data_IF_738937382244
#
_entry.id   IF_738937382244
#
_cell.length_a   1.000
_cell.length_b   1.000
_cell.length_c   1.000
_cell.angle_alpha   90.00
_cell.angle_beta   90.00
_cell.angle_gamma   90.00
#
_symmetry.space_group_name_H-M   'P 1'
#
loop_
_entity.id
_entity.type
_entity.pdbx_description
1 polymer ?
#
# COMPACT_ATOMS: atom_id res chain seq x y z
N UNK A 1 -9.54 -0.79 -31.39
CA UNK A 1 -8.85 -1.76 -30.07
C UNK A 1 -8.97 -1.19 -28.71
N UNK A 2 -9.69 -1.88 -28.20
CA UNK A 2 -9.91 -1.53 -26.41
C UNK A 2 -8.55 -0.90 -25.52
N UNK A 3 -9.26 0.11 -25.00
CA UNK A 3 -8.04 0.44 -23.90
C UNK A 3 -7.22 -0.11 -23.09
N UNK A 4 -5.87 -0.18 -23.22
CA UNK A 4 -4.87 -1.17 -22.54
C UNK A 4 -5.70 -1.21 -20.62
N UNK A 5 -6.39 -0.42 -20.34
CA UNK A 5 -6.78 -0.27 -19.07
C UNK A 5 -8.27 -1.44 -18.97
N UNK A 6 -9.12 -1.42 -20.54
CA UNK A 6 -9.96 -2.17 -20.26
C UNK A 6 -9.64 -3.64 -20.66
N UNK A 7 -8.96 -3.83 -21.09
CA UNK A 7 -8.29 -5.18 -21.41
C UNK A 7 -7.66 -6.02 -20.03
N UNK A 8 -7.08 -5.03 -19.53
CA UNK A 8 -6.42 -5.51 -18.24
C UNK A 8 -7.49 -5.74 -17.16
N UNK A 9 -8.39 -5.30 -17.22
CA UNK A 9 -10.12 -5.22 -16.45
C UNK A 9 -10.70 -6.64 -16.70
N UNK A 10 -10.80 -6.68 -18.03
CA UNK A 10 -11.14 -7.96 -18.74
C UNK A 10 -10.20 -9.41 -18.44
N UNK A 11 -9.38 -9.26 -18.42
CA UNK A 11 -8.50 -10.83 -17.77
C UNK A 11 -8.26 -10.53 -16.29
N UNK A 12 -8.42 -9.29 -15.62
CA UNK A 12 -8.80 -9.56 -14.09
C UNK A 12 -10.01 -10.48 -14.00
N UNK A 13 -11.10 -9.55 -14.30
CA UNK A 13 -12.38 -10.18 -14.51
C UNK A 13 -12.64 -11.43 -15.04
N UNK A 14 -11.61 -12.05 -15.66
CA UNK A 14 -11.76 -13.53 -16.25
C UNK A 14 -11.47 -14.44 -15.03
N UNK A 15 -10.22 -14.02 -14.47
CA UNK A 15 -9.50 -14.76 -13.52
C UNK A 15 -10.20 -14.49 -12.12
N UNK A 16 -10.57 -13.42 -11.48
CA UNK A 16 -11.34 -13.61 -10.71
C UNK A 16 -12.77 -14.69 -10.40
N UNK A 17 -13.46 -14.51 -11.87
CA UNK A 17 -14.28 -15.89 -11.87
C UNK A 17 -14.14 -16.59 -11.76
N UNK A 18 -13.27 -17.62 -11.82
CA UNK A 18 -12.38 -19.15 -11.02
C UNK A 18 -12.92 -19.34 -10.27
N UNK A 19 -13.12 -18.15 -9.35
CA UNK A 19 -12.80 -18.04 -7.78
C UNK A 19 -14.22 -18.67 -6.82
N UNK A 20 -14.58 -20.27 -6.90
CA UNK A 20 -15.69 -21.04 -7.02
C UNK A 20 -15.91 -20.94 -4.90
N UNK A 21 -15.93 -20.80 -3.88
CA UNK A 21 -15.88 -21.46 -2.93
C UNK A 21 -16.80 -21.31 -2.04
N UNK A 22 -17.17 -22.18 -0.73
CA UNK A 22 -18.60 -21.78 -0.04
C UNK A 22 -19.04 -21.21 0.70
N UNK A 23 -17.14 -20.77 1.31
CA UNK A 23 -17.18 -19.57 2.17
C UNK A 23 -16.99 -18.35 1.76
N UNK A 24 -17.85 -17.12 1.37
CA UNK A 24 -17.67 -15.82 1.16
C UNK A 24 -17.01 -15.26 1.62
N UNK A 25 -16.02 -15.11 2.68
CA UNK A 25 -15.05 -14.52 2.55
C UNK A 25 -13.53 -15.52 2.51
N UNK A 26 -13.39 -16.75 2.41
CA UNK A 26 -12.13 -16.79 1.47
C UNK A 26 -12.34 -16.60 0.44
N UNK A 27 -13.39 -16.99 -0.65
CA UNK A 27 -13.88 -16.52 -2.03
C UNK A 27 -13.48 -14.66 -2.09
N UNK A 28 -13.66 -13.86 -1.06
CA UNK A 28 -13.36 -12.85 -2.01
C UNK A 28 -11.81 -12.47 -1.32
N UNK A 29 -11.09 -13.01 -0.17
CA UNK A 29 -10.07 -12.88 0.08
C UNK A 29 -8.41 -13.28 -0.93
N UNK A 30 -9.44 -14.58 -1.64
CA UNK A 30 -8.55 -15.42 -2.97
C UNK A 30 -8.54 -14.63 -4.25
N UNK A 31 -10.03 -13.81 -4.14
CA UNK A 31 -9.74 -12.99 -5.83
C UNK A 31 -8.93 -11.68 -5.84
N UNK A 32 -9.04 -10.92 -4.16
CA UNK A 32 -8.06 -9.94 -3.82
C UNK A 32 -6.56 -10.44 -4.23
N UNK A 33 -5.97 -11.79 -3.87
CA UNK A 33 -4.96 -12.62 -4.23
C UNK A 33 -4.52 -12.75 -5.23
N UNK A 34 -5.72 -13.03 -6.25
CA UNK A 34 -5.54 -12.67 -7.82
C UNK A 34 -5.55 -11.80 -8.52
N UNK A 35 -5.86 -10.67 -7.69
CA UNK A 35 -5.99 -8.98 -8.33
C UNK A 35 -4.02 -9.08 -7.88
N UNK A 36 -3.68 -8.87 -6.85
CA UNK A 36 -2.48 -8.66 -6.32
C UNK A 36 -1.47 -9.20 -7.13
N UNK A 37 -1.65 -10.66 -7.54
CA UNK A 37 -1.11 -11.24 -8.14
C UNK A 37 -0.72 -10.77 -9.83
N UNK A 38 -1.75 -10.40 -10.38
CA UNK A 38 -2.02 -9.91 -11.77
C UNK A 38 -1.42 -8.80 -11.77
N UNK A 39 -1.61 -7.56 -10.69
CA UNK A 39 -0.52 -6.58 -10.94
C UNK A 39 0.96 -6.54 -10.12
N UNK A 40 1.89 -7.64 -9.89
CA UNK A 40 2.91 -7.76 -10.14
C UNK A 40 3.02 -8.30 -11.14
N UNK A 41 2.68 -9.12 -11.83
CA UNK A 41 2.83 -9.55 -13.01
C UNK A 41 2.13 -9.08 -14.37
N UNK A 42 1.85 -7.48 -14.37
CA UNK A 42 1.33 -7.23 -15.30
C UNK A 42 1.64 -6.71 -16.66
N UNK A 43 3.06 -6.83 -16.88
CA UNK A 43 3.82 -7.20 -18.04
C UNK A 43 3.69 -8.00 -18.64
N UNK A 44 3.57 -9.55 -18.26
CA UNK A 44 3.57 -10.30 -18.62
C UNK A 44 2.33 -10.92 -18.73
N UNK A 45 1.19 -10.39 -18.04
CA UNK A 45 0.11 -11.16 -17.94
C UNK A 45 -0.99 -10.42 -19.13
N UNK A 46 -0.54 -8.73 -19.28
CA UNK A 46 -1.43 -8.21 -20.06
C UNK A 46 -2.13 -8.34 -21.28
N UNK A 47 -1.26 -9.38 -22.07
CA UNK A 47 -1.50 -9.42 -23.52
C UNK A 47 -2.47 -10.79 -23.74
N UNK A 48 -2.56 -12.00 -22.78
CA UNK A 48 -2.79 -13.49 -22.33
C UNK A 48 -4.50 -13.10 -22.67
N UNK A 49 -4.38 -14.15 -23.95
CA UNK A 49 -5.74 -14.37 -24.88
C UNK A 49 -5.30 -15.91 -24.90
N UNK A 50 -7.14 -16.54 -24.96
CA UNK A 50 -7.45 -17.78 -25.64
C UNK A 50 -6.88 -18.62 -24.54
N UNK A 51 -5.99 -19.60 -25.02
CA UNK A 51 -5.57 -20.94 -24.09
C UNK A 51 -4.44 -20.33 -23.42
N UNK A 52 -4.15 -19.11 -24.15
CA UNK A 52 -2.77 -18.75 -23.00
C UNK A 52 -3.33 -18.12 -21.50
N UNK A 53 -4.58 -17.27 -21.39
CA UNK A 53 -5.67 -17.16 -20.31
C UNK A 53 -6.10 -18.33 -19.60
N UNK A 54 -6.57 -18.99 -20.16
CA UNK A 54 -7.01 -20.52 -19.92
C UNK A 54 -5.83 -21.47 -19.15
N UNK A 55 -4.83 -21.53 -19.12
CA UNK A 55 -3.65 -21.45 -18.41
C UNK A 55 -3.00 -21.24 -17.13
N UNK A 56 -3.72 -19.97 -17.00
CA UNK A 56 -4.07 -19.23 -15.72
C UNK A 56 -5.26 -19.57 -15.31
N UNK A 57 -6.22 -19.51 -15.71
CA UNK A 57 -7.23 -20.09 -14.92
C UNK A 57 -7.47 -21.21 -14.24
N UNK A 58 -6.41 -22.73 -15.24
CA UNK A 58 -6.56 -23.58 -14.51
C UNK A 58 -5.87 -23.74 -13.43
N UNK A 59 -4.56 -22.73 -13.43
CA UNK A 59 -3.76 -22.79 -12.24
C UNK A 59 -4.61 -22.35 -11.12
N UNK A 60 -5.21 -20.92 -11.05
CA UNK A 60 -6.36 -20.40 -9.84
C UNK A 60 -7.44 -21.70 -9.63
N UNK A 61 -7.61 -22.32 -10.39
CA UNK A 61 -9.17 -23.38 -10.00
C UNK A 61 -8.53 -24.20 -9.21
N UNK A 62 -7.05 -24.66 -9.10
CA UNK A 62 -6.05 -25.80 -8.47
C UNK A 62 -5.98 -25.42 -7.22
N UNK A 63 -6.66 -26.33 -6.19
CA UNK A 63 -6.62 -26.06 -5.16
C UNK A 63 -5.15 -26.54 -4.33
N UNK A 64 -4.29 -26.89 -4.54
CA UNK A 64 -2.82 -26.83 -4.66
C UNK A 64 -2.16 -25.87 -4.31
N UNK A 65 -2.55 -24.91 -5.55
CA UNK A 65 -2.16 -23.49 -5.61
C UNK A 65 -2.22 -22.22 -4.78
N UNK A 66 -3.32 -23.20 -3.67
CA UNK A 66 -3.48 -22.40 -2.74
C UNK A 66 -3.35 -23.08 -1.38
N UNK A 67 -2.99 -21.66 -0.16
CA UNK A 67 -3.20 -22.42 1.20
C UNK A 67 -4.06 -21.68 1.82
N UNK A 68 -5.50 -21.87 2.30
CA UNK A 68 -6.51 -21.18 2.51
C UNK A 68 -7.03 -20.40 1.52
N UNK A 69 -7.01 -18.70 2.23
CA UNK A 69 -7.26 -17.46 1.12
C UNK A 69 -5.97 -17.16 0.40
N UNK A 70 -4.62 -17.24 0.91
CA UNK A 70 -3.31 -17.53 0.38
C UNK A 70 -3.34 -17.87 -0.63
N UNK A 71 -2.25 -17.51 -1.74
CA UNK A 71 -1.27 -18.46 -3.11
C UNK A 71 -0.23 -19.17 -2.39
N UNK A 72 -0.55 -20.41 -2.56
CA UNK A 72 1.08 -20.95 -2.26
C UNK A 72 1.82 -20.57 -3.26
N UNK A 73 2.96 -20.04 -2.55
CA UNK A 73 4.04 -19.51 -4.44
C UNK A 73 4.77 -20.71 -4.23
N UNK A 74 4.94 -21.75 -3.62
CA UNK A 74 5.52 -22.73 -3.61
C UNK A 74 4.80 -23.59 -5.02
N UNK A 75 3.56 -24.15 -4.82
CA UNK A 75 3.12 -25.05 -5.37
C UNK A 75 2.74 -24.18 -7.31
N UNK A 76 2.17 -23.00 -6.80
CA UNK A 76 2.37 -21.85 -8.03
C UNK A 76 3.38 -22.01 -8.68
N UNK A 77 4.91 -21.26 -8.25
CA UNK A 77 5.79 -21.75 -8.74
C UNK A 77 6.46 -23.11 -9.47
N UNK A 78 6.26 -24.03 -8.79
CA UNK A 78 6.54 -25.52 -9.58
C UNK A 78 5.87 -25.44 -10.85
N UNK A 79 3.99 -25.01 -10.85
CA UNK A 79 3.29 -25.53 -11.80
C UNK A 79 3.89 -24.04 -13.13
N UNK A 80 4.38 -22.67 -12.43
CA UNK A 80 4.82 -21.85 -13.51
C UNK A 80 6.03 -22.51 -14.07
N UNK A 81 6.57 -23.37 -13.91
CA UNK A 81 7.86 -23.40 -14.67
C UNK A 81 7.34 -25.03 -14.91
N UNK A 82 6.20 -25.40 -15.31
CA UNK A 82 6.30 -26.51 -16.60
C UNK A 82 6.05 -26.12 -17.52
N UNK A 83 6.25 -27.20 -18.75
CA UNK A 83 6.20 -26.97 -19.84
C UNK A 83 4.63 -26.83 -20.41
N UNK A 84 3.95 -27.60 -19.67
CA UNK A 84 2.33 -27.31 -20.02
C UNK A 84 2.01 -28.02 -18.83
N UNK A 85 0.62 -27.28 -19.10
CA UNK A 85 -0.88 -27.94 -18.00
C UNK A 85 -1.85 -28.01 -18.72
N UNK A 86 -2.52 -29.46 -18.47
CA UNK A 86 -3.49 -29.84 -19.25
C UNK A 86 -3.82 -29.74 -20.70
N UNK A 87 -2.26 -30.07 -21.13
CA UNK A 87 -2.35 -30.01 -22.53
C UNK A 87 -2.08 -28.68 -23.54
N UNK A 88 -2.39 -27.52 -22.50
CA UNK A 88 -1.67 -25.85 -22.33
C UNK A 88 -0.54 -25.72 -22.48
N UNK A 89 0.12 -25.55 -23.49
CA UNK A 89 1.33 -24.68 -23.51
C UNK A 89 1.70 -23.76 -22.24
N UNK A 90 2.70 -23.16 -21.85
CA UNK A 90 2.96 -22.60 -20.63
C UNK A 90 3.41 -21.35 -21.70
N UNK A 91 2.44 -20.45 -21.15
CA UNK A 91 2.63 -18.21 -21.75
C UNK A 91 4.19 -17.98 -21.37
N UNK A 92 4.56 -18.16 -20.00
CA UNK A 92 5.24 -17.64 -19.50
C UNK A 92 7.05 -18.18 -19.63
N UNK A 93 8.10 -17.39 -19.79
CA UNK A 93 9.40 -17.70 -19.81
C UNK A 93 9.60 -18.59 -18.62
N UNK A 94 9.71 -20.19 -18.74
CA UNK A 94 9.94 -20.96 -17.39
C UNK A 94 11.11 -20.57 -16.42
N UNK A 95 12.29 -20.32 -17.20
CA UNK A 95 13.46 -19.34 -16.55
C UNK A 95 13.46 -18.83 -15.56
N UNK A 96 12.50 -17.16 -16.28
CA UNK A 96 11.91 -16.32 -15.34
C UNK A 96 11.07 -16.82 -14.20
N UNK A 97 10.25 -17.12 -14.27
CA UNK A 97 8.85 -17.92 -13.44
C UNK A 97 9.95 -18.80 -12.54
N UNK A 98 10.84 -19.85 -12.80
CA UNK A 98 11.80 -20.31 -11.46
C UNK A 98 12.71 -19.19 -10.60
N UNK A 99 13.39 -18.12 -11.63
CA UNK A 99 13.68 -17.31 -10.93
C UNK A 99 12.89 -16.32 -9.23
N UNK A 100 11.83 -16.33 -10.14
CA UNK A 100 11.12 -15.64 -8.88
C UNK A 100 10.42 -15.87 -8.29
N UNK A 101 10.28 -17.43 -8.26
CA UNK A 101 9.56 -18.33 -6.93
C UNK A 101 10.37 -19.42 -6.57
N UNK A 102 11.89 -19.01 -6.54
CA UNK A 102 13.23 -19.37 -6.19
C UNK A 102 13.13 -21.18 -6.39
N UNK A 103 12.65 -21.75 -7.07
CA UNK A 103 12.17 -23.12 -7.71
C UNK A 103 13.91 -23.62 -8.09
N UNK A 104 15.00 -23.32 -7.25
CA UNK A 104 16.55 -23.69 -7.25
C UNK A 104 16.56 -24.75 -8.37
N UNK A 105 16.37 -25.95 -7.98
CA UNK A 105 15.79 -27.43 -8.96
C UNK A 105 16.10 -26.49 -10.44
N UNK A 106 15.12 -26.01 -10.58
CA UNK A 106 14.92 -25.66 -12.29
C UNK A 106 15.56 -24.68 -13.15
N UNK A 107 16.29 -23.85 -11.76
CA UNK A 107 17.15 -22.66 -12.50
C UNK A 107 18.47 -22.83 -13.78
N UNK A 108 19.27 -23.98 -13.25
CA UNK A 108 20.12 -24.62 -13.89
C UNK A 108 20.06 -24.59 -15.47
N UNK A 109 19.19 -25.83 -14.99
CA UNK A 109 18.81 -26.29 -16.40
C UNK A 109 17.94 -25.98 -17.39
N UNK A 110 17.14 -24.56 -17.06
CA UNK A 110 16.57 -23.51 -17.48
C UNK A 110 17.10 -22.89 -17.78
N UNK A 111 18.66 -22.28 -17.17
CA UNK A 111 19.57 -21.32 -17.19
C UNK A 111 20.29 -21.46 -18.73
N UNK A 112 20.66 -23.28 -18.99
CA UNK A 112 21.40 -23.31 -19.55
C UNK A 112 20.97 -23.66 -21.10
N UNK A 113 19.09 -24.00 -21.19
CA UNK A 113 18.81 -23.83 -22.70
C UNK A 113 18.98 -22.34 -23.23
N UNK A 114 18.62 -21.63 -22.66
CA UNK A 114 18.88 -19.95 -22.56
C UNK A 114 20.37 -19.71 -22.96
N UNK A 115 21.38 -20.10 -22.31
CA UNK A 115 22.47 -19.75 -22.63
C UNK A 115 22.61 -20.29 -23.85
N UNK A 116 22.72 -21.90 -24.57
CA UNK A 116 23.09 -22.22 -25.59
C UNK A 116 22.30 -21.52 -26.57
N UNK A 117 20.89 -21.23 -26.77
CA UNK A 117 20.31 -20.59 -27.76
C UNK A 117 20.85 -18.98 -28.39
N UNK A 118 21.83 -18.27 -26.89
CA UNK A 118 22.68 -16.95 -26.43
C UNK A 118 23.06 -17.64 -27.63
N UNK A 119 24.49 -18.37 -26.97
CA UNK A 119 25.48 -18.61 -27.66
C UNK A 119 25.35 -18.69 -29.65
N UNK A 120 24.73 -19.58 -29.72
CA UNK A 120 24.61 -20.02 -30.64
C UNK A 120 24.42 -18.42 -31.95
N UNK A 121 23.88 -17.44 -31.36
CA UNK A 121 23.80 -16.28 -32.04
C UNK A 121 25.14 -15.47 -32.27
N UNK A 122 26.16 -16.09 -31.86
CA UNK A 122 27.16 -14.94 -31.37
C UNK A 122 27.62 -15.28 -33.21
N UNK A 123 28.58 -14.43 -33.60
CA UNK A 123 29.12 -14.69 -35.01
C UNK A 123 30.84 -15.65 -34.64
N UNK A 124 30.88 -16.11 -35.45
CA UNK A 124 32.54 -16.52 -35.24
C UNK A 124 33.68 -15.79 -35.20
N UNK A 125 33.26 -14.38 -35.77
CA UNK A 125 34.19 -13.40 -36.04
C UNK A 125 34.28 -12.20 -34.52
N UNK A 126 33.08 -12.61 -33.79
CA UNK A 126 32.89 -11.40 -32.98
C UNK A 126 33.77 -12.01 -31.72
N UNK A 127 34.35 -10.74 -31.46
CA UNK A 127 34.96 -10.00 -29.98
C UNK A 127 34.64 -9.77 -28.96
N UNK A 128 35.33 -10.61 -27.74
CA UNK A 128 35.23 -10.53 -25.90
C UNK A 128 35.71 -8.54 -25.91
N UNK A 129 34.82 -8.28 -24.61
CA UNK A 129 35.67 -7.09 -24.38
C UNK A 129 37.28 -6.84 -24.12
N UNK A 130 37.92 -8.03 -23.94
CA UNK A 130 39.38 -8.51 -24.19
C UNK A 130 40.17 -8.48 -25.76
N UNK A 131 39.26 -8.20 -26.31
CA UNK A 131 39.45 -8.74 -27.95
C UNK A 131 39.78 -10.31 -28.01
N UNK A 132 39.58 -11.50 -27.78
CA UNK A 132 39.59 -12.44 -27.49
C UNK A 132 38.25 -12.75 -28.46
N UNK A 133 38.31 -13.82 -29.07
CA UNK A 133 36.73 -14.79 -29.60
C UNK A 133 35.86 -14.71 -28.62
N UNK A 134 34.67 -13.91 -28.68
CA UNK A 134 33.25 -14.26 -27.80
C UNK A 134 32.87 -15.52 -27.87
N UNK A 135 33.05 -16.41 -28.70
CA UNK A 135 32.07 -17.07 -29.25
C UNK A 135 32.41 -18.88 -28.78
N UNK A 136 33.81 -18.79 -27.91
CA UNK A 136 34.09 -19.18 -27.39
C UNK A 136 34.90 -19.26 -25.97
N UNK A 137 34.16 -18.08 -25.88
CA UNK A 137 33.80 -16.98 -24.12
C UNK A 137 32.54 -17.57 -23.35
N UNK A 138 32.48 -18.94 -22.47
CA UNK A 138 31.56 -18.62 -22.06
C UNK A 138 30.92 -17.50 -21.25
N UNK A 139 32.25 -17.21 -20.13
CA UNK A 139 31.38 -15.86 -18.95
C UNK A 139 31.35 -15.26 -19.65
N UNK A 140 31.91 -14.62 -20.70
CA UNK A 140 31.25 -13.80 -21.64
C UNK A 140 30.17 -13.37 -22.43
N UNK A 141 29.90 -14.89 -22.90
CA UNK A 141 28.29 -14.47 -23.23
C UNK A 141 27.50 -15.30 -22.03
N UNK A 142 27.61 -15.46 -20.74
CA UNK A 142 27.19 -15.71 -19.51
C UNK A 142 26.59 -14.18 -19.20
N UNK A 143 27.69 -13.32 -19.41
CA UNK A 143 27.39 -12.40 -18.46
C UNK A 143 26.86 -11.05 -19.52
N UNK A 144 27.19 -11.26 -20.58
CA UNK A 144 26.03 -10.51 -21.65
C UNK A 144 24.49 -11.17 -21.67
N UNK A 145 24.40 -12.20 -21.61
CA UNK A 145 23.05 -12.76 -21.48
C UNK A 145 22.21 -12.52 -20.35
N UNK A 146 23.41 -12.61 -18.88
CA UNK A 146 22.78 -11.65 -17.47
C UNK A 146 22.64 -10.36 -17.57
N UNK A 147 22.89 -9.68 -18.11
CA UNK A 147 23.27 -8.33 -17.88
C UNK A 147 22.21 -7.85 -19.39
N UNK A 148 21.76 -8.63 -20.44
CA UNK A 148 20.51 -8.45 -20.93
C UNK A 148 19.16 -8.70 -20.16
N UNK A 149 19.10 -9.69 -19.44
CA UNK A 149 18.49 -10.16 -18.55
C UNK A 149 17.98 -9.40 -17.47
N UNK A 150 18.98 -8.32 -16.39
CA UNK A 150 18.81 -8.02 -15.51
C UNK A 150 18.26 -6.34 -16.42
N UNK A 151 18.37 -6.11 -17.11
CA UNK A 151 18.12 -4.79 -17.49
C UNK A 151 16.63 -4.97 -17.44
N UNK A 152 15.83 -5.81 -17.68
CA UNK A 152 14.45 -6.01 -17.99
C UNK A 152 13.84 -7.34 -16.32
N UNK A 153 14.21 -7.65 -15.89
CA UNK A 153 14.39 -8.02 -14.20
C UNK A 153 15.47 -8.71 -13.72
N UNK A 154 15.84 -7.55 -12.72
CA UNK A 154 16.77 -8.08 -12.12
C UNK A 154 16.79 -9.58 -11.28
N UNK A 155 15.84 -9.77 -11.10
CA UNK A 155 15.66 -11.11 -10.39
C UNK A 155 16.28 -12.42 -11.53
N UNK A 156 16.06 -12.19 -12.40
CA UNK A 156 16.39 -12.93 -13.81
C UNK A 156 17.98 -13.45 -13.86
N UNK A 157 18.88 -12.15 -13.12
CA UNK A 157 20.26 -12.63 -12.96
C UNK A 157 20.57 -13.15 -11.24
N UNK A 158 20.10 -12.94 -10.02
CA UNK A 158 20.43 -13.21 -9.28
C UNK A 158 20.78 -14.17 -8.86
N UNK A 159 20.48 -15.19 -9.18
CA UNK A 159 20.40 -16.60 -8.90
C UNK A 159 21.84 -17.34 -9.93
N UNK A 160 22.45 -16.40 -10.99
CA UNK A 160 23.59 -17.46 -11.66
C UNK A 160 24.76 -16.77 -11.14
N UNK A 161 26.13 -17.42 -10.41
CA UNK A 161 27.12 -17.08 -10.55
C UNK A 161 27.76 -16.28 -12.16
N UNK A 162 28.12 -15.17 -12.19
CA UNK A 162 28.31 -14.68 -13.51
C UNK A 162 30.23 -14.89 -13.53
N UNK A 163 30.88 -14.90 -12.61
CA UNK A 163 32.54 -15.00 -12.40
C UNK A 163 32.99 -16.54 -12.31
N UNK A 164 32.08 -17.38 -11.86
CA UNK A 164 32.52 -18.65 -11.72
C UNK A 164 32.96 -19.22 -13.54
N UNK A 165 34.05 -19.96 -13.64
CA UNK A 165 34.13 -20.74 -15.19
C UNK A 165 32.83 -21.32 -15.54
N UNK A 166 32.18 -22.45 -15.01
CA UNK A 166 31.18 -23.21 -15.12
C UNK A 166 30.17 -22.39 -14.84
N UNK A 167 28.78 -23.03 -15.42
CA UNK A 167 27.65 -22.90 -14.93
C UNK A 167 27.19 -23.54 -13.63
N UNK A 168 26.90 -22.50 -12.27
CA UNK A 168 26.83 -22.93 -11.47
C UNK A 168 25.68 -21.50 -10.73
N UNK A 169 25.03 -22.03 -9.86
CA UNK A 169 24.16 -21.07 -8.90
C UNK A 169 24.99 -20.02 -8.22
N UNK A 170 24.65 -18.90 -7.69
CA UNK A 170 25.58 -18.07 -6.76
C UNK A 170 24.73 -18.41 -5.62
N UNK A 171 25.59 -18.71 -4.45
CA UNK A 171 25.99 -18.79 -3.12
C UNK A 171 25.46 -17.95 -2.01
N UNK A 172 24.38 -17.33 -1.87
CA UNK A 172 23.96 -16.17 -0.61
C UNK A 172 24.37 -17.04 0.64
N UNK A 173 24.81 -15.67 1.87
CA UNK A 173 23.85 -16.39 2.81
C UNK A 173 22.29 -16.37 2.98
N UNK A 174 21.96 -16.74 3.85
CA UNK A 174 20.24 -16.77 4.13
C UNK A 174 19.91 -15.29 4.51
N UNK A 175 20.70 -14.19 5.51
CA UNK A 175 20.65 -12.85 5.37
C UNK A 175 21.10 -12.06 4.14
N UNK A 176 22.01 -12.43 3.58
CA UNK A 176 22.44 -11.58 2.10
C UNK A 176 20.87 -12.06 0.84
N UNK A 177 20.49 -13.19 1.10
CA UNK A 177 19.47 -13.55 0.13
C UNK A 177 18.09 -12.71 0.70
N UNK A 178 18.16 -12.46 1.77
CA UNK A 178 16.81 -11.66 2.42
C UNK A 178 17.20 -10.29 1.95
N UNK A 179 18.12 -9.88 2.36
CA UNK A 179 18.60 -8.26 1.87
C UNK A 179 18.70 -7.85 0.72
N UNK A 180 19.21 -8.48 -0.05
CA UNK A 180 18.98 -8.26 -1.91
C UNK A 180 17.60 -8.66 -2.27
N UNK A 181 17.05 -9.71 -1.81
CA UNK A 181 15.43 -10.00 -1.97
C UNK A 181 14.64 -8.53 -1.90
N UNK A 182 14.95 -7.96 -0.74
CA UNK A 182 14.55 -6.44 -0.11
C UNK A 182 14.93 -5.84 -1.17
N UNK A 183 16.07 -5.32 -1.34
CA UNK A 183 16.18 -4.41 -2.61
C UNK A 183 15.61 -4.31 -3.72
N UNK A 184 15.66 -5.66 -4.04
CA UNK A 184 15.13 -5.89 -5.99
C UNK A 184 13.48 -5.45 -5.54
N UNK A 185 13.03 -5.27 -4.65
CA UNK A 185 11.37 -5.76 -3.68
C UNK A 185 10.83 -6.93 -4.50
N UNK A 186 10.86 -8.12 -4.04
CA UNK A 186 11.03 -9.20 -4.58
C UNK A 186 10.16 -10.10 -3.59
N UNK A 187 8.79 -10.15 -3.80
CA UNK A 187 7.99 -10.36 -2.50
C UNK A 187 8.28 -12.07 -2.14
N UNK A 188 8.82 -12.56 -3.03
CA UNK A 188 8.44 -14.16 -3.45
C UNK A 188 10.06 -14.65 -2.38
N UNK A 189 11.13 -14.16 -2.76
CA UNK A 189 12.38 -13.92 -2.87
C UNK A 189 12.68 -13.42 -1.34
N UNK A 190 11.89 -12.55 -0.40
CA UNK A 190 11.68 -12.28 0.95
C UNK A 190 10.89 -13.32 1.56
N UNK A 191 10.14 -13.48 1.14
CA UNK A 191 9.45 -15.30 1.87
C UNK A 191 10.36 -15.95 1.77
N UNK A 192 10.79 -16.21 0.57
CA UNK A 192 11.84 -17.67 0.72
C UNK A 192 12.94 -18.08 1.56
N UNK A 193 13.42 -16.66 1.78
CA UNK A 193 14.97 -16.51 2.45
C UNK A 193 14.49 -16.11 3.93
N UNK A 194 13.20 -15.27 4.41
CA UNK A 194 12.55 -14.66 5.52
C UNK A 194 12.77 -16.40 6.07
N UNK A 195 12.03 -17.37 5.42
CA UNK A 195 11.52 -19.11 6.20
C UNK A 195 13.14 -19.72 6.12
N UNK A 196 14.01 -19.36 5.81
CA UNK A 196 15.68 -19.61 6.10
C UNK A 196 16.01 -19.21 7.38
N UNK A 197 16.07 -17.68 7.67
CA UNK A 197 16.71 -17.06 8.74
C UNK A 197 15.87 -17.61 9.62
N UNK A 198 16.96 -17.90 10.60
CA UNK A 198 16.66 -18.05 12.43
C UNK A 198 15.83 -16.70 12.74
N UNK A 199 15.06 -17.30 13.96
CA UNK A 199 14.31 -16.49 15.10
C UNK A 199 14.92 -14.67 15.57
N UNK A 200 16.33 -14.68 16.29
CA UNK A 200 17.10 -13.80 16.28
C UNK A 200 16.78 -12.46 14.65
N UNK A 201 17.45 -13.52 13.64
CA UNK A 201 17.46 -13.00 12.65
C UNK A 201 16.44 -12.27 12.01
N UNK A 202 15.44 -13.24 11.91
CA UNK A 202 13.77 -12.51 11.28
C UNK A 202 13.49 -11.40 12.04
N UNK A 203 13.96 -10.94 13.52
CA UNK A 203 13.20 -9.95 14.23
C UNK A 203 14.12 -8.63 13.76
N UNK A 204 15.30 -8.73 13.74
CA UNK A 204 16.32 -7.86 13.31
C UNK A 204 15.73 -7.52 11.83
N UNK A 205 15.96 -8.28 10.70
CA UNK A 205 15.84 -8.01 9.35
C UNK A 205 14.47 -7.49 8.89
N UNK A 206 13.58 -8.09 9.40
CA UNK A 206 11.79 -7.49 9.11
C UNK A 206 12.03 -6.20 9.23
N UNK A 207 12.08 -5.78 10.69
CA UNK A 207 12.51 -4.16 10.90
C UNK A 207 13.00 -3.51 10.20
N UNK A 208 14.31 -3.70 9.69
CA UNK A 208 15.33 -3.43 8.56
C UNK A 208 14.97 -2.97 7.37
N UNK A 209 14.29 -4.11 6.76
CA UNK A 209 13.55 -4.25 5.70
C UNK A 209 12.04 -2.94 5.72
N UNK A 210 11.38 -3.07 6.33
CA UNK A 210 10.37 -2.00 6.70
C UNK A 210 10.87 -0.54 6.32
N UNK A 211 11.48 -0.32 7.13
CA UNK A 211 12.59 1.11 7.66
C UNK A 211 13.11 1.40 6.25
N UNK A 212 13.77 0.49 5.71
CA UNK A 212 14.35 0.98 4.07
C UNK A 212 13.61 1.28 2.92
N UNK A 213 12.44 0.42 3.21
CA UNK A 213 11.00 0.35 1.90
C UNK A 213 10.18 1.53 2.42
N UNK A 214 9.91 2.13 3.55
CA UNK A 214 9.11 2.97 3.92
C UNK A 214 9.46 4.26 3.53
N UNK A 215 8.62 4.75 2.41
CA UNK A 215 9.05 6.02 1.21
C UNK A 215 7.90 6.59 1.01
N UNK A 216 7.00 7.35 0.92
CA UNK A 216 6.17 8.67 0.51
C UNK A 216 6.08 7.83 -1.29
N UNK A 217 7.26 7.52 -2.15
CA UNK A 217 6.96 6.98 -3.25
C UNK A 217 6.63 5.66 -3.20
N UNK A 218 6.16 5.23 -2.82
CA UNK A 218 5.87 3.58 -2.85
C UNK A 218 5.52 3.07 -3.92
N UNK A 219 6.06 1.98 -4.54
CA UNK A 219 5.16 1.42 -6.13
C UNK A 219 4.46 -0.22 -5.18
N UNK A 220 3.97 -0.53 -6.13
CA UNK A 220 2.97 -1.65 -6.02
C UNK A 220 4.08 -3.15 -5.36
N UNK A 221 5.29 -3.35 -6.00
CA UNK A 221 5.67 -4.49 -5.45
C UNK A 221 6.57 -3.98 -4.15
N UNK A 222 7.21 -3.10 -3.81
CA UNK A 222 7.68 -2.45 -2.81
C UNK A 222 6.24 -2.29 -1.87
N UNK A 223 5.07 -2.48 -1.96
CA UNK A 223 3.73 -2.10 -0.98
C UNK A 223 3.90 -3.75 -0.45
N UNK A 224 3.56 -4.60 -1.34
CA UNK A 224 3.62 -6.33 -0.97
C UNK A 224 4.64 -6.72 -0.33
N UNK A 225 6.14 -6.24 -0.43
CA UNK A 225 7.06 -7.10 0.66
C UNK A 225 6.61 -6.12 1.63
N UNK A 226 6.07 -4.39 2.13
CA UNK A 226 6.31 -4.23 3.28
C UNK A 226 4.77 -4.96 3.92
N UNK A 227 3.47 -5.59 2.87
CA UNK A 227 2.81 -5.93 3.33
C UNK A 227 3.02 -7.33 4.40
N UNK A 228 4.00 -8.19 3.35
CA UNK A 228 4.83 -9.20 3.75
C UNK A 228 5.33 -9.26 5.43
N UNK A 229 6.30 -8.22 5.41
CA UNK A 229 7.16 -7.74 6.68
C UNK A 229 6.25 -7.17 7.92
N UNK A 230 4.89 -7.13 7.70
CA UNK A 230 4.41 -6.18 8.70
C UNK A 230 3.34 -7.47 9.49
N UNK A 231 2.72 -7.88 8.51
CA UNK A 231 2.24 -9.23 9.04
C UNK A 231 3.32 -10.36 9.46
N UNK A 232 4.28 -10.38 9.47
CA UNK A 232 4.94 -11.47 9.90
C UNK A 232 5.89 -11.31 11.53
N UNK A 233 5.90 -9.56 11.59
CA UNK A 233 5.85 -9.05 12.89
C UNK A 233 5.01 -9.33 14.12
N UNK A 234 5.68 -9.59 15.31
CA UNK A 234 4.66 -9.83 16.49
C UNK A 234 4.31 -8.30 16.66
N UNK A 235 4.16 -8.03 18.05
CA UNK A 235 3.77 -6.75 18.91
C UNK A 235 4.82 -5.96 19.24
N UNK A 236 5.54 -6.43 20.20
CA UNK A 236 6.55 -6.14 20.19
C UNK A 236 7.61 -5.86 19.16
N UNK A 237 7.97 -6.29 17.84
CA UNK A 237 8.40 -5.67 17.23
C UNK A 237 7.84 -4.61 16.30
N UNK A 238 6.58 -4.75 16.18
CA UNK A 238 5.99 -3.37 15.93
C UNK A 238 5.75 -2.07 16.52
N UNK A 239 5.83 -2.66 18.05
CA UNK A 239 6.03 -1.50 18.77
C UNK A 239 8.16 -1.18 18.27
N UNK A 240 8.47 -1.69 18.53
CA UNK A 240 9.99 -1.39 17.96
C UNK A 240 9.84 -0.91 16.72
N UNK A 241 9.62 -1.09 15.41
CA UNK A 241 9.54 -0.39 14.55
C UNK A 241 8.81 1.21 14.47
N UNK A 242 7.84 1.35 15.23
CA UNK A 242 7.52 2.67 15.53
C UNK A 242 8.27 3.08 16.06
N UNK A 243 8.93 3.31 17.11
CA UNK A 243 9.76 4.17 18.11
C UNK A 243 11.04 4.35 16.85
N UNK A 244 11.35 3.47 15.81
CA UNK A 244 12.26 3.71 14.78
C UNK A 244 12.25 4.89 13.80
N UNK A 245 11.24 4.16 13.29
CA UNK A 245 9.73 4.94 12.45
C UNK A 245 9.57 6.69 12.79
N UNK A 246 9.91 7.04 14.31
CA UNK A 246 9.68 8.41 14.98
C UNK A 246 10.75 8.91 14.38
N UNK A 247 11.77 8.30 14.29
CA UNK A 247 13.33 8.99 14.20
C UNK A 247 13.19 9.74 13.12
N UNK A 248 12.70 9.33 11.88
CA UNK A 248 12.77 9.36 10.19
C UNK A 248 11.55 10.01 9.98
N UNK A 249 12.26 11.38 9.23
CA UNK A 249 11.39 12.71 9.16
C UNK A 249 10.12 11.59 7.68
N UNK A 250 8.76 11.81 8.11
CA UNK A 250 7.89 11.58 7.87
C UNK A 250 7.32 9.95 7.53
N UNK A 251 8.36 9.20 9.02
CA UNK A 251 8.71 8.16 8.92
C UNK A 251 7.20 7.05 8.60
N UNK A 252 6.44 7.10 9.61
CA UNK A 252 4.98 6.48 10.14
C UNK A 252 4.01 7.08 8.84
N UNK A 253 3.93 8.31 7.98
CA UNK A 253 3.04 8.67 7.25
C UNK A 253 3.71 7.77 5.79
N UNK A 254 4.96 8.15 5.79
CA UNK A 254 5.54 7.25 4.63
C UNK A 254 5.21 5.76 4.70
N UNK A 255 5.46 4.80 5.60
CA UNK A 255 5.00 3.66 5.50
C UNK A 255 3.36 3.43 5.35
N UNK A 256 2.56 3.91 6.55
CA UNK A 256 1.17 3.65 5.86
C UNK A 256 0.67 4.16 4.21
N UNK A 257 1.28 5.64 4.06
CA UNK A 257 0.53 6.34 2.94
C UNK A 257 1.33 4.82 1.27
N UNK A 258 2.07 4.32 1.53
CA UNK A 258 2.75 3.66 0.90
C UNK A 258 1.61 2.28 1.03
N UNK A 259 1.10 2.05 2.19
CA UNK A 259 0.34 0.79 1.72
C UNK A 259 -1.12 1.28 1.60
N UNK A 260 -1.61 2.40 1.41
CA UNK A 260 -2.79 3.07 1.84
C UNK A 260 -3.37 2.91 -0.22
N UNK A 261 -2.17 3.80 -0.71
CA UNK A 261 -1.96 3.90 -2.12
C UNK A 261 -2.05 2.25 -2.74
N UNK A 262 -1.79 1.55 -2.30
CA UNK A 262 -1.45 0.10 -3.22
C UNK A 262 -2.78 -0.61 -2.62
N UNK A 263 -3.78 0.05 -1.63
CA UNK A 263 -5.06 -0.76 -0.96
C UNK A 263 -4.83 -1.93 -0.19
N UNK A 264 -3.62 -2.13 0.58
CA UNK A 264 -3.35 -2.86 1.37
C UNK A 264 -3.74 -2.47 2.91
N UNK A 265 -5.48 -2.72 2.44
CA UNK A 265 -6.34 -1.71 4.26
C UNK A 265 -6.10 -2.54 5.31
N UNK A 266 -6.25 -4.09 4.90
CA UNK A 266 -6.20 -4.96 6.51
C UNK A 266 -4.70 -4.80 7.17
N UNK A 267 -4.19 -4.62 6.67
CA UNK A 267 -2.29 -4.48 6.79
C UNK A 267 -2.48 -3.29 8.08
N UNK A 268 -2.95 -2.17 7.37
CA UNK A 268 -2.82 -0.27 7.96
C UNK A 268 -4.08 -0.41 8.39
N UNK A 269 -5.04 -1.08 8.77
CA UNK A 269 -6.15 -1.45 9.83
C UNK A 269 -5.15 -2.01 11.22
N UNK A 270 -4.42 -3.13 11.01
CA UNK A 270 -3.96 -3.69 11.87
C UNK A 270 -2.89 -2.81 12.87
N UNK A 271 -2.32 -1.98 11.82
CA UNK A 271 -1.07 -1.32 12.27
C UNK A 271 -1.34 0.01 13.46
N UNK A 272 -3.14 0.50 12.15
CA UNK A 272 -3.33 1.71 13.16
C UNK A 272 -3.83 1.15 14.58
N UNK A 273 -4.80 -0.10 14.33
CA UNK A 273 -5.56 -0.45 15.54
C UNK A 273 -4.13 -0.46 17.02
N UNK A 274 -3.57 -1.17 16.62
CA UNK A 274 -2.44 -1.03 18.02
C UNK A 274 -1.70 0.26 18.21
N UNK A 275 -1.61 0.86 17.15
CA UNK A 275 -0.48 2.02 17.38
C UNK A 275 -1.38 3.48 18.10
N UNK A 276 -2.88 2.95 17.83
CA UNK A 276 -4.01 3.82 18.35
C UNK A 276 -4.90 3.94 19.09
N UNK A 277 -4.80 2.62 19.43
CA UNK A 277 -6.29 1.82 20.79
C UNK A 277 -5.37 1.43 21.52
N UNK A 278 -4.41 0.37 21.28
CA UNK A 278 -4.16 -0.38 22.33
C UNK A 278 -3.02 0.70 23.09
N UNK A 279 -2.39 -0.02 24.24
CA UNK A 279 -1.62 1.20 25.16
C UNK A 279 0.11 1.09 24.42
N UNK A 280 0.08 2.22 23.97
CA UNK A 280 1.40 2.33 23.12
C UNK A 280 1.90 3.19 24.03
N UNK A 281 3.19 3.07 24.61
CA UNK A 281 4.03 4.27 25.80
C UNK A 281 4.07 5.28 24.84
N UNK A 282 3.88 5.77 23.39
CA UNK A 282 4.61 6.50 22.73
C UNK A 282 3.10 7.50 22.34
N UNK A 283 3.16 8.86 23.43
CA UNK A 283 1.86 9.94 22.75
C UNK A 283 1.87 10.08 21.22
N UNK A 284 0.18 10.28 21.07
CA UNK A 284 -0.27 9.93 19.61
C UNK A 284 0.57 11.28 18.83
N UNK A 285 0.54 12.71 19.53
CA UNK A 285 0.97 13.78 19.45
C UNK A 285 2.51 13.75 18.18
N UNK A 286 3.48 12.49 18.91
CA UNK A 286 4.59 11.71 18.03
C UNK A 286 4.52 11.60 16.99
N UNK A 287 3.53 10.22 16.92
CA UNK A 287 3.30 9.47 15.77
C UNK A 287 2.94 10.43 14.96
N UNK A 288 2.17 11.06 13.99
CA UNK A 288 1.77 11.90 13.50
C UNK A 288 2.60 13.08 13.41
N UNK A 289 2.60 14.17 12.84
CA UNK A 289 2.72 15.70 12.45
C UNK A 289 1.34 15.83 12.53
N UNK A 290 0.58 17.06 12.59
CA UNK A 290 -0.42 17.88 12.12
C UNK A 290 -1.07 17.49 10.89
N UNK A 291 0.55 18.01 9.97
CA UNK A 291 0.14 18.15 8.26
C UNK A 291 0.14 16.27 7.90
N UNK A 292 1.45 15.45 8.38
CA UNK A 292 0.92 14.19 8.15
C UNK A 292 -0.75 13.24 8.25
N UNK A 293 -0.71 13.93 9.50
CA UNK A 293 -2.20 13.32 9.76
C UNK A 293 -3.14 13.94 8.98
N UNK A 294 -3.15 14.81 8.60
CA UNK A 294 -3.92 15.09 7.34
C UNK A 294 -3.91 14.67 6.02
N UNK A 295 -2.41 14.36 5.75
CA UNK A 295 -2.02 13.60 4.20
C UNK A 295 -2.88 12.39 4.50
N UNK A 296 -2.53 11.73 5.42
CA UNK A 296 -2.83 10.40 5.99
C UNK A 296 -4.38 9.85 5.51
N UNK A 297 -5.19 11.09 6.31
CA UNK A 297 -6.68 11.16 5.67
C UNK A 297 -6.91 10.98 4.27
N UNK A 298 -5.97 11.79 3.95
CA UNK A 298 -6.58 12.49 2.39
C UNK A 298 -6.18 11.32 1.59
N UNK A 299 -5.17 10.31 1.89
CA UNK A 299 -4.63 9.51 1.25
C UNK A 299 -5.80 8.40 0.97
N UNK A 300 -6.88 7.67 2.32
CA UNK A 300 -8.13 7.02 2.45
C UNK A 300 -9.05 7.63 1.30
N UNK A 301 -9.12 8.94 0.88
CA UNK A 301 -10.01 9.40 0.41
C UNK A 301 -10.14 9.37 -0.93
N UNK A 302 -8.77 8.98 -1.76
CA UNK A 302 -8.06 8.93 -2.94
C UNK A 302 -8.22 6.87 -3.14
N UNK A 303 -8.75 6.37 -2.09
CA UNK A 303 -8.67 5.26 -1.87
C UNK A 303 -10.22 4.84 -2.36
N UNK A 304 -11.66 5.26 -1.34
CA UNK A 304 -12.75 5.37 -1.49
C UNK A 304 -13.42 5.96 -2.95
N UNK A 305 -12.55 6.55 -3.43
CA UNK A 305 -13.00 7.46 -4.79
C UNK A 305 -12.50 6.66 -6.19
N UNK A 306 -11.28 5.85 -5.94
CA UNK A 306 -10.78 4.95 -6.84
C UNK A 306 -11.51 3.71 -6.61
N UNK A 307 -11.89 2.99 -6.04
CA UNK A 307 -11.89 1.65 -5.07
C UNK A 307 -13.25 1.64 -4.72
N UNK A 308 -14.09 1.43 -5.41
CA UNK A 308 -15.44 0.67 -4.70
C UNK A 308 -15.70 -0.32 -4.05
N UNK A 309 -14.97 -1.30 -4.73
CA UNK A 309 -14.79 -2.37 -3.61
C UNK A 309 -14.76 -2.05 -2.01
N UNK A 310 -13.53 -1.71 -2.13
CA UNK A 310 -12.85 -1.20 -0.89
C UNK A 310 -13.36 0.10 -0.02
N UNK A 311 -13.93 0.87 -0.86
CA UNK A 311 -14.53 2.34 -0.88
C UNK A 311 -15.10 1.98 1.14
N UNK A 312 -16.05 1.23 1.76
CA UNK A 312 -16.86 0.95 3.09
C UNK A 312 -15.31 0.52 4.21
N UNK A 313 -14.81 -0.03 3.42
CA UNK A 313 -13.38 -0.50 4.60
C UNK A 313 -12.48 0.95 4.42
N UNK A 314 -11.87 1.69 3.49
CA UNK A 314 -11.09 2.50 3.82
C UNK A 314 -11.90 4.23 4.52
N UNK A 315 -13.31 4.43 4.25
CA UNK A 315 -13.94 5.11 5.18
C UNK A 315 -14.34 4.66 6.63
N UNK A 316 -14.50 3.21 7.00
CA UNK A 316 -14.24 2.76 8.15
C UNK A 316 -12.68 3.34 9.03
N UNK A 317 -11.80 2.92 8.14
CA UNK A 317 -10.36 3.51 8.79
C UNK A 317 -10.43 5.05 9.14
N UNK A 318 -10.86 5.60 8.32
CA UNK A 318 -10.85 7.11 8.22
C UNK A 318 -11.38 7.58 9.60
N UNK A 319 -13.04 6.78 9.15
CA UNK A 319 -13.75 7.26 10.50
C UNK A 319 -13.43 7.02 12.39
N UNK A 320 -12.24 5.60 11.91
CA UNK A 320 -11.95 5.06 13.16
C UNK A 320 -10.67 6.13 13.98
N UNK A 321 -9.79 6.51 12.69
CA UNK A 321 -8.55 7.49 12.92
C UNK A 321 -9.18 9.06 13.55
N UNK A 322 -10.55 9.60 12.97
CA UNK A 322 -11.20 10.22 13.35
C UNK A 322 -11.41 10.34 14.90
N UNK A 323 -12.05 9.27 14.94
CA UNK A 323 -13.23 8.91 16.47
C UNK A 323 -11.57 8.93 17.64
N UNK A 324 -10.84 8.07 16.82
CA UNK A 324 -9.48 8.37 17.91
C UNK A 324 -9.12 9.85 18.50
N UNK A 325 -9.31 9.86 20.17
CA UNK A 325 -9.51 10.94 20.77
C UNK A 325 -7.67 10.85 21.22
N UNK A 326 -6.38 10.14 20.96
CA UNK A 326 -5.37 10.56 20.84
C UNK A 326 -4.78 11.41 19.50
N UNK A 327 -5.77 11.17 19.14
CA UNK A 327 -5.72 13.03 17.28
C UNK A 327 -6.10 13.82 17.60
N UNK A 328 -6.76 14.14 18.81
CA UNK A 328 -7.83 15.42 18.94
C UNK A 328 -6.92 16.68 18.83
N UNK A 329 -6.12 17.07 18.72
CA UNK A 329 -4.81 17.89 18.45
C UNK A 329 -4.67 18.04 17.34
N UNK A 330 -4.56 17.05 16.09
CA UNK A 330 -4.52 16.68 14.91
C UNK A 330 -5.45 17.36 14.74
N UNK A 331 -6.54 16.83 15.12
CA UNK A 331 -8.14 17.12 14.29
C UNK A 331 -8.35 18.63 14.53
N UNK A 332 -7.87 19.01 15.36
CA UNK A 332 -8.06 20.67 15.47
C UNK A 332 -7.32 21.66 14.51
N UNK A 333 -5.88 21.34 14.34
CA UNK A 333 -5.03 21.68 13.71
C UNK A 333 -5.45 21.98 12.32
N UNK A 334 -6.03 20.80 12.06
CA UNK A 334 -5.98 19.70 10.67
C UNK A 334 -7.64 21.14 10.10
N UNK A 335 -8.72 21.45 10.87
CA UNK A 335 -9.04 22.37 10.81
C UNK A 335 -9.43 23.58 10.56
N UNK A 336 -8.12 24.02 11.79
CA UNK A 336 -7.73 25.32 11.60
C UNK A 336 -6.78 26.23 10.85
N UNK A 337 -6.03 24.86 9.66
CA UNK A 337 -4.92 25.45 9.38
C UNK A 337 -5.31 26.69 7.92
N UNK A 338 -6.44 27.08 7.86
CA UNK A 338 -6.68 28.00 6.80
C UNK A 338 -6.24 27.49 5.32
N UNK A 339 -6.40 26.01 5.22
CA UNK A 339 -5.97 25.12 4.41
C UNK A 339 -4.83 24.63 3.83
N UNK A 340 -3.66 25.18 4.91
CA UNK A 340 -2.47 24.19 4.71
C UNK A 340 -2.07 22.84 5.27
N UNK A 341 -3.56 21.78 5.88
CA UNK A 341 -3.81 20.70 6.10
C UNK A 341 -4.92 20.05 5.40
N UNK A 342 -3.95 18.93 4.40
CA UNK A 342 -4.98 18.91 3.31
C UNK A 342 -6.19 17.94 3.86
N UNK A 343 -6.95 18.29 4.97
CA UNK A 343 -8.09 17.52 5.70
C UNK A 343 -9.88 17.69 4.71
N UNK A 344 -9.39 19.21 4.06
CA UNK A 344 -10.33 19.47 3.18
C UNK A 344 -10.68 18.29 1.99
N UNK A 345 -9.72 17.38 1.31
CA UNK A 345 -9.67 16.85 0.41
C UNK A 345 -9.96 15.83 0.70
N UNK A 346 -9.85 15.19 2.14
CA UNK A 346 -10.38 13.89 2.98
C UNK A 346 -11.97 14.23 2.76
N UNK A 347 -12.54 15.25 3.15
CA UNK A 347 -13.83 15.63 3.61
C UNK A 347 -14.70 15.66 1.73
N UNK A 348 -13.88 16.49 1.09
CA UNK A 348 -14.77 16.31 -0.28
C UNK A 348 -14.48 15.00 -0.70
N UNK A 349 -13.50 14.20 -0.34
CA UNK A 349 -14.07 12.71 -0.78
C UNK A 349 -14.94 11.84 -0.08
N UNK A 350 -15.42 12.41 0.87
CA UNK A 350 -16.64 11.79 1.80
C UNK A 350 -18.07 12.00 1.30
N UNK A 351 -18.28 13.28 0.96
CA UNK A 351 -18.79 14.16 0.36
C UNK A 351 -19.47 13.34 -0.81
N UNK A 352 -18.62 13.24 -1.36
CA UNK A 352 -18.55 12.62 -3.15
C UNK A 352 -19.07 11.32 -2.48
N UNK A 353 -18.22 10.14 -1.44
CA UNK A 353 -18.84 8.98 -1.19
C UNK A 353 -20.52 8.70 -0.60
N UNK A 354 -21.04 9.72 -0.07
CA UNK A 354 -22.14 9.85 0.18
C UNK A 354 -23.29 9.97 -0.82
N UNK A 355 -22.39 11.14 -1.88
CA UNK A 355 -23.63 11.49 -2.84
C UNK A 355 -23.74 10.41 -3.98
N UNK A 356 -22.67 9.40 -4.10
CA UNK A 356 -22.81 7.80 -4.55
C UNK A 356 -23.86 7.06 -3.69
N UNK A 357 -23.72 6.64 -2.28
CA UNK A 357 -24.56 5.69 -2.27
C UNK A 357 -26.16 6.72 -1.18
N UNK A 358 -26.51 8.28 -1.76
CA UNK A 358 -27.65 8.64 -1.35
C UNK A 358 -28.51 7.59 -2.30
N UNK A 359 -28.79 7.21 -3.30
CA UNK A 359 -30.03 6.26 -3.94
C UNK A 359 -29.97 5.41 -3.28
N UNK A 360 -29.07 4.81 -3.01
CA UNK A 360 -29.36 3.41 -1.70
C UNK A 360 -30.08 3.53 -0.37
N UNK A 361 -30.52 5.09 -0.21
CA UNK A 361 -31.05 5.29 1.65
C UNK A 361 -29.39 5.26 2.38
N UNK A 362 -28.81 5.47 2.23
CA UNK A 362 -27.11 5.19 3.57
C UNK A 362 -27.30 6.80 4.31
N UNK A 363 -27.91 6.73 5.40
CA UNK A 363 -27.90 7.85 6.30
C UNK A 363 -26.38 7.87 7.06
N UNK A 364 -25.87 7.00 7.21
CA UNK A 364 -24.94 6.76 7.91
C UNK A 364 -23.69 7.74 7.04
N UNK A 365 -23.42 7.47 6.30
CA UNK A 365 -22.53 8.48 5.29
C UNK A 365 -22.56 10.05 5.56
N UNK A 366 -24.13 10.65 5.64
CA UNK A 366 -23.70 11.78 5.64
C UNK A 366 -23.68 12.42 7.17
N UNK A 367 -24.06 11.25 8.25
CA UNK A 367 -23.89 11.46 9.71
C UNK A 367 -22.16 12.00 10.00
N UNK A 368 -21.39 10.78 9.30
CA UNK A 368 -19.72 10.50 9.20
C UNK A 368 -19.82 11.84 8.71
N UNK A 369 -20.05 12.64 7.84
CA UNK A 369 -19.78 14.03 6.91
C UNK A 369 -19.94 15.22 8.49
N UNK A 370 -21.36 15.23 8.44
CA UNK A 370 -21.64 16.56 9.62
C UNK A 370 -21.32 15.71 10.66
N UNK A 371 -20.70 14.60 11.24
CA UNK A 371 -19.64 14.18 12.93
C UNK A 371 -18.47 15.27 11.85
N UNK A 372 -17.80 15.31 11.52
CA UNK A 372 -16.68 15.82 11.00
C UNK A 372 -16.57 17.75 10.94
N UNK A 373 -17.76 18.28 10.81
CA UNK A 373 -18.46 19.20 10.23
C UNK A 373 -18.84 19.91 11.35
N UNK A 374 -19.81 19.46 12.66
CA UNK A 374 -19.74 19.92 13.84
C UNK A 374 -18.52 20.08 14.37
N UNK A 375 -17.85 19.15 14.69
CA UNK A 375 -16.28 19.33 14.84
C UNK A 375 -16.21 20.65 14.40
N UNK A 376 -15.57 20.55 13.66
CA UNK A 376 -14.98 21.63 12.87
C UNK A 376 -15.92 23.12 13.19
N UNK A 377 -17.12 23.38 13.44
CA UNK A 377 -18.23 24.30 14.19
C UNK A 377 -17.90 24.56 15.15
N UNK A 378 -17.24 23.66 16.18
CA UNK A 378 -17.47 23.63 18.17
C UNK A 378 -15.79 24.14 17.85
N UNK A 379 -15.15 23.88 17.58
CA UNK A 379 -13.53 24.09 17.95
C UNK A 379 -13.36 25.77 16.60
N UNK A 380 -13.73 25.98 15.78
CA UNK A 380 -13.16 26.90 15.05
C UNK A 380 -13.15 27.90 15.24
N UNK A 381 -12.76 29.03 14.76
CA UNK A 381 -13.69 30.63 15.15
C UNK A 381 -13.84 31.02 14.58
N UNK A 382 -15.28 31.85 14.43
CA UNK A 382 -16.43 31.94 13.47
C UNK A 382 -15.46 32.20 11.72
N UNK A 383 -14.58 33.39 12.03
CA UNK A 383 -13.81 33.60 10.90
C UNK A 383 -13.11 32.21 9.81
N UNK A 384 -12.11 31.40 10.71
CA UNK A 384 -11.71 30.17 10.36
C UNK A 384 -12.90 29.06 9.72
N UNK A 385 -14.06 29.09 10.09
CA UNK A 385 -15.08 28.39 10.25
C UNK A 385 -15.83 28.87 9.12
N UNK A 386 -15.74 29.75 8.97
CA UNK A 386 -16.20 30.78 6.91
C UNK A 386 -15.05 30.30 5.87
N UNK A 387 -13.99 30.81 6.16
CA UNK A 387 -13.01 30.54 4.96
C UNK A 387 -12.74 29.01 5.35
N UNK A 388 -12.63 27.97 6.01
CA UNK A 388 -12.87 26.36 5.94
C UNK A 388 -14.14 26.18 4.79
N UNK A 389 -15.46 26.30 5.26
CA UNK A 389 -16.72 26.24 4.64
C UNK A 389 -15.96 27.02 2.93
N UNK A 390 -15.60 28.31 2.70
CA UNK A 390 -16.02 28.85 1.52
C UNK A 390 -14.42 27.90 0.42
N UNK A 391 -13.69 27.35 1.28
CA UNK A 391 -12.20 26.50 0.59
C UNK A 391 -13.02 24.88 0.40
N UNK A 392 -13.85 24.55 1.09
CA UNK A 392 -13.96 23.46 0.98
C UNK A 392 -15.70 23.69 -0.35
N UNK A 393 -16.05 24.39 -0.12
CA UNK A 393 -16.74 24.51 -1.37
C UNK A 393 -16.36 24.95 -2.56
N UNK A 394 -15.48 25.87 -2.68
CA UNK A 394 -14.84 25.60 -4.18
C UNK A 394 -14.19 24.64 -4.40
N UNK A 395 -13.41 24.21 -3.88
CA UNK A 395 -12.64 22.59 -4.33
C UNK A 395 -13.38 21.70 -4.81
N UNK A 396 -14.60 21.53 -4.08
CA UNK A 396 -16.01 20.28 -4.61
C UNK A 396 -16.64 21.10 -6.30
N UNK A 397 -16.56 22.46 -6.83
CA UNK A 397 -17.15 23.03 -7.39
C UNK A 397 -15.72 22.84 -8.94
N UNK A 398 -14.58 23.23 -8.11
CA UNK A 398 -13.92 23.49 -8.81
C UNK A 398 -12.22 22.35 -9.10
N UNK A 399 -12.22 21.79 -8.57
CA UNK A 399 -11.64 20.13 -8.53
C UNK A 399 -12.13 18.96 -8.91
N UNK A 400 -12.08 18.67 -10.11
CA UNK A 400 -12.71 17.38 -10.62
C UNK A 400 -11.98 15.90 -9.88
N UNK A 401 -12.85 14.91 -9.23
CA UNK A 401 -12.37 14.11 -8.95
C UNK A 401 -13.19 12.71 -9.19
N UNK A 402 -12.26 11.60 -9.35
CA UNK A 402 -12.82 10.27 -9.63
C UNK A 402 -14.21 10.20 -9.11
N UNK A 403 -15.55 9.96 -9.41
CA UNK A 403 -16.51 9.39 -8.84
C UNK A 403 -16.98 10.29 -8.53
N UNK A 404 -16.67 11.64 -8.93
CA UNK A 404 -17.88 12.95 -9.50
C UNK A 404 -18.65 12.52 -10.66
N UNK A 405 -20.57 12.39 -10.29
CA UNK A 405 -21.45 12.44 -11.32
C UNK A 405 -21.31 12.99 -12.08
N UNK A 406 -21.90 13.60 -13.52
CA UNK A 406 -22.14 14.55 -14.42
C UNK A 406 -23.11 15.02 -13.91
N UNK A 407 -23.45 16.38 -13.78
CA UNK A 407 -24.88 17.10 -13.34
C UNK A 407 -25.41 17.36 -11.98
N UNK A 408 -24.43 16.91 -11.43
CA UNK A 408 -24.65 17.21 -9.71
C UNK A 408 -23.61 18.47 -9.31
N UNK A 409 -24.05 18.91 -8.71
CA UNK A 409 -23.66 20.53 -8.67
C UNK A 409 -23.12 20.20 -7.04
N UNK A 410 -22.02 19.65 -6.50
CA UNK A 410 -21.36 18.93 -5.00
C UNK A 410 -20.90 20.30 -4.82
N UNK A 411 -20.95 21.64 -4.87
CA UNK A 411 -20.85 22.75 -4.34
C UNK A 411 -22.32 22.97 -3.27
N UNK A 412 -23.28 23.34 -4.53
CA UNK A 412 -24.31 22.80 -3.64
C UNK A 412 -24.79 22.18 -2.34
N UNK A 413 -24.11 20.66 -2.73
CA UNK A 413 -24.73 19.90 -1.76
C UNK A 413 -23.95 20.00 -0.79
N UNK A 414 -22.67 20.77 -0.93
CA UNK A 414 -21.80 21.12 0.41
C UNK A 414 -22.89 22.32 1.09
N UNK A 415 -22.89 23.48 -0.01
CA UNK A 415 -23.92 24.23 0.90
C UNK A 415 -24.74 23.50 1.82
N UNK A 416 -25.71 22.74 1.37
CA UNK A 416 -26.85 22.24 1.83
C UNK A 416 -26.30 21.47 3.25
N UNK A 417 -25.35 20.71 3.24
CA UNK A 417 -24.80 20.38 5.01
C UNK A 417 -24.53 21.78 6.02
N UNK A 418 -24.06 22.88 4.94
CA UNK A 418 -23.62 23.74 5.97
C UNK A 418 -25.21 24.59 6.58
N UNK A 419 -26.05 24.70 5.23
CA UNK A 419 -26.98 24.99 6.50
C UNK A 419 -27.96 23.92 7.47
N UNK A 420 -27.78 22.88 7.72
CA UNK A 420 -28.23 21.46 7.67
C UNK A 420 -27.66 21.87 9.21
N UNK A 421 -26.12 22.23 9.49
CA UNK A 421 -25.24 22.18 10.60
C UNK A 421 -25.77 23.75 11.42
N UNK A 422 -25.97 24.73 10.86
CA UNK A 422 -27.00 26.32 11.39
C UNK A 422 -27.87 25.71 12.12
N UNK A 423 -29.13 24.95 11.15
CA UNK A 423 -30.08 24.62 12.15
C UNK A 423 -29.69 23.75 13.72
N UNK A 424 -29.01 22.95 14.11
CA UNK A 424 -28.66 22.23 15.19
C UNK A 424 -28.04 23.06 16.02
N UNK A 425 -28.79 23.52 17.50
CA UNK A 425 -27.84 23.79 18.72
C UNK A 425 -26.57 23.48 18.96
N UNK A 426 -25.52 24.11 18.92
CA UNK A 426 -24.73 23.56 19.55
C UNK A 426 -24.84 23.57 21.17
N UNK A 427 -24.84 22.01 21.64
CA UNK A 427 -24.76 22.23 23.03
C UNK A 427 -23.38 23.13 23.81
N UNK A 428 -24.31 23.67 24.62
CA UNK A 428 -23.59 24.93 25.40
C UNK A 428 -22.73 23.92 26.64
N UNK A 429 -21.36 23.42 26.10
CA UNK A 429 -20.46 22.67 27.35
C UNK A 429 -19.73 24.15 27.70
N UNK A 430 -20.19 24.31 29.16
CA UNK A 430 -19.65 25.30 29.70
C UNK A 430 -17.88 25.22 29.82
N UNK A 431 -17.28 25.95 28.70
CA UNK A 431 -15.54 26.27 29.28
C UNK A 431 -16.00 27.59 29.50
N UNK A 432 -15.26 28.59 30.49
CA UNK A 432 -15.27 30.38 30.44
C UNK A 432 -14.18 30.45 29.46
N UNK A 433 -14.58 31.59 29.18
CA UNK A 433 -13.39 32.48 28.99
C UNK A 433 -11.72 32.38 29.28
N UNK A 434 -10.70 31.78 28.75
CA UNK A 434 -9.36 32.34 29.47
C UNK A 434 -8.79 33.97 29.72
N UNK A 435 -9.85 34.39 29.43
CA UNK A 435 -9.63 35.71 29.44
C UNK A 435 -10.01 37.05 30.40
N UNK A 436 -10.44 36.85 31.47
CA UNK A 436 -11.13 37.54 32.36
C UNK A 436 -10.38 37.46 34.07
N UNK A 437 -9.27 36.38 33.96
CA UNK A 437 -8.29 36.42 34.93
C UNK A 437 -7.40 37.19 35.44
N UNK A 438 -7.65 38.77 35.25
CA UNK A 438 -6.31 39.83 35.62
C UNK A 438 -6.89 41.04 36.12
N UNK A 439 -7.92 41.04 36.93
CA UNK A 439 -8.56 42.74 36.94
C UNK A 439 -8.88 42.21 38.54
N UNK A 440 -7.98 42.77 39.85
CA UNK A 440 -8.14 42.71 41.59
C UNK A 440 -9.67 43.52 41.32
N UNK A 441 -9.38 42.96 43.10
CA UNK A 441 -9.76 44.49 43.87
C UNK A 441 -9.55 44.22 44.64
N UNK A 442 -8.80 46.06 44.78
CA UNK A 442 -7.72 46.95 45.46
C UNK A 442 -8.65 46.98 47.44
N UNK A 443 -8.22 46.47 48.13
CA UNK A 443 -8.49 46.75 49.48
C UNK A 443 -7.77 47.62 50.36
N UNK A 444 -8.23 48.60 50.58
CA UNK A 444 -7.19 49.81 51.46
C UNK A 444 -7.53 49.31 53.03
N UNK A 445 -6.43 49.51 53.44
CA UNK A 445 -6.09 50.27 54.53
C UNK A 445 -6.81 49.77 55.82
N UNK A 446 -5.89 49.39 56.69
CA UNK A 446 -5.68 49.93 58.83
C UNK A 446 -4.65 49.06 59.38
N UNK A 447 -3.71 50.15 59.69
CA UNK A 447 -3.06 50.34 60.58
C UNK A 447 -3.20 49.28 61.71
N UNK A 448 -2.39 48.86 62.64
CA UNK A 448 -1.96 48.20 63.57
C UNK A 448 -0.05 47.07 64.13
N UNK A 449 0.31 47.94 64.94
CA UNK A 449 1.44 47.79 65.87
C UNK A 449 1.91 46.44 65.87
N UNK A 450 3.47 46.25 66.05
CA UNK A 450 4.30 46.27 66.92
C UNK A 450 4.42 44.06 67.12
N UNK A 451 5.33 43.60 67.93
CA UNK A 451 6.77 43.97 68.28
C UNK A 451 7.28 42.93 67.31
#
# INVERSE_FOLDING_TARGET
MPRITERHAAVLNKLQSVIEHTDSQIAAERRLAIERWVKTYIRQVKSLEGDKLQFLYNMFRDESCWSGAKLNNTSLGQRLTEESINGIENPFSRYKMACRYCVKEKIKDLFQEKFDLHKSRFSPDAVDDDGGPAASNDKYIRSDLLDSMENYDPVSSFWIDRESEELKLKEYSDIDGFREAVDLKWSEGVEYFYNRLNEQEREEEIINAVITLSTVQCNYNRATVLDFCLYKMDDPAKHELLLKLLEKDQGVYSLLNGLIRWSFLDTVQDIMKRWCYEEVSVPADKILSHHDYGLLLSSFSNVILENPELSAQARSITMDIWRCNRFNEHKKAAVFSNGRVPIKRMLAGLIVDWERGRASGDTGKKDEVLEILQFAKKYCTQEDFVSFKNYLISNLKTVGRTGMKSGVDYGKLAEGLFSELDKVPIPHSGFGDPQSMLEAPGISGSSGHSK
#
